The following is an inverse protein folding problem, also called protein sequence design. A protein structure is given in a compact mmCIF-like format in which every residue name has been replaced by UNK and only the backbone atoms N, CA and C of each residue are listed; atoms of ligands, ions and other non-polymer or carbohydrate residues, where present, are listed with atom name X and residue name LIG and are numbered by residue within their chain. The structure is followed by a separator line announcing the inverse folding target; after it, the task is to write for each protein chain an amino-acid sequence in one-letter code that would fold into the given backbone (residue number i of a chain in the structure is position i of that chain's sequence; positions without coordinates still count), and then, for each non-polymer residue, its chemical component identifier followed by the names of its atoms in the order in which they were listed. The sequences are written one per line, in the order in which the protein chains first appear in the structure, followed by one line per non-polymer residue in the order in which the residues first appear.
data_IF_653686980084
#
_entry.id   IF_653686980084
#
_cell.length_a   1.000
_cell.length_b   1.000
_cell.length_c   1.000
_cell.angle_alpha   90.00
_cell.angle_beta   90.00
_cell.angle_gamma   90.00
#
_symmetry.space_group_name_H-M   'P 1'
#
loop_
_entity.id
_entity.type
_entity.pdbx_description
1 polymer ?
#
# COMPACT_ATOMS: atom_id res chain seq x y z
N UNK A 1 -14.25 3.24 -23.51
CA UNK A 1 -13.97 3.10 -22.00
C UNK A 1 -14.36 1.81 -21.79
N UNK A 2 -13.34 1.15 -21.01
CA UNK A 2 -14.39 0.05 -20.51
C UNK A 2 -14.46 0.73 -19.07
N UNK A 3 -15.73 0.20 -18.48
CA UNK A 3 -16.52 0.73 -17.40
C UNK A 3 -15.72 0.50 -16.29
N UNK A 4 -15.23 1.49 -15.32
CA UNK A 4 -14.95 1.79 -14.04
C UNK A 4 -15.93 0.15 -13.45
N UNK A 5 -15.45 -0.66 -13.34
CA UNK A 5 -16.25 -1.86 -12.60
C UNK A 5 -16.05 -1.59 -11.09
N UNK A 6 -17.08 -1.03 -10.65
CA UNK A 6 -17.38 -0.98 -9.22
C UNK A 6 -16.90 -2.28 -8.37
N UNK A 7 -16.58 -2.84 -6.86
CA UNK A 7 -16.34 -3.91 -6.65
C UNK A 7 -17.24 -4.06 -5.43
N UNK A 8 -17.84 -5.18 -5.08
CA UNK A 8 -18.70 -5.38 -3.78
C UNK A 8 -17.61 -5.76 -2.59
N UNK A 9 -18.14 -5.39 -1.91
CA UNK A 9 -17.35 -5.97 0.11
C UNK A 9 -17.06 -7.33 -0.21
N UNK A 10 -18.25 -7.96 -0.52
CA UNK A 10 -18.24 -9.79 -0.80
C UNK A 10 -16.87 -10.20 -2.26
N UNK A 11 -16.66 -9.18 -3.34
CA UNK A 11 -16.05 -9.37 -4.26
C UNK A 11 -14.47 -9.25 -3.19
N UNK A 12 -14.23 -7.79 -2.69
CA UNK A 12 -13.03 -8.10 -2.55
C UNK A 12 -12.71 -8.96 -1.09
N UNK A 13 -13.55 -9.54 0.12
CA UNK A 13 -13.25 -10.35 0.98
C UNK A 13 -12.88 -11.90 0.12
N UNK A 14 -13.59 -12.31 -1.09
CA UNK A 14 -13.34 -13.16 -1.65
C UNK A 14 -12.02 -13.40 -2.40
N UNK A 15 -11.63 -12.08 -2.82
CA UNK A 15 -10.21 -12.08 -3.41
C UNK A 15 -8.75 -11.79 -2.42
N UNK A 16 -9.49 -11.15 -1.19
CA UNK A 16 -8.48 -11.56 -0.24
C UNK A 16 -8.35 -13.04 0.29
N UNK A 17 -9.36 -13.80 0.11
CA UNK A 17 -9.29 -15.22 0.49
C UNK A 17 -8.11 -15.86 -0.47
N UNK A 18 -8.63 -15.68 -1.77
CA UNK A 18 -7.84 -15.92 -2.51
C UNK A 18 -6.42 -15.87 -2.87
N UNK A 19 -6.26 -14.52 -2.12
CA UNK A 19 -4.58 -13.85 -2.11
C UNK A 19 -3.78 -15.00 -1.05
N UNK A 20 -4.80 -15.36 0.13
CA UNK A 20 -4.05 -16.12 1.28
C UNK A 20 -4.03 -17.56 0.72
N UNK A 21 -4.01 -17.82 0.16
CA UNK A 21 -4.11 -19.57 -0.83
C UNK A 21 -2.12 -19.67 -1.64
N UNK A 22 -1.61 -20.57 -0.81
CA UNK A 22 -0.29 -20.77 -1.30
C UNK A 22 0.27 -20.58 -2.66
N UNK A 23 1.34 -19.69 -2.94
CA UNK A 23 1.81 -19.20 -3.44
C UNK A 23 1.54 -18.10 -4.54
N UNK A 24 0.14 -17.37 -4.76
CA UNK A 24 -0.45 -16.70 -4.81
C UNK A 24 -0.14 -15.79 -4.83
N UNK A 25 0.97 -14.88 -3.58
CA UNK A 25 1.20 -13.98 -3.54
C UNK A 25 3.01 -13.92 -3.86
N UNK A 26 3.29 -15.05 -3.79
CA UNK A 26 4.67 -15.49 -4.28
C UNK A 26 5.29 -14.61 -5.39
N UNK A 27 4.63 -15.26 -6.73
CA UNK A 27 4.22 -15.11 -7.94
C UNK A 27 4.51 -13.12 -8.37
N UNK A 28 3.35 -12.41 -7.45
CA UNK A 28 3.44 -11.29 -7.60
C UNK A 28 4.85 -10.38 -6.87
N UNK A 29 5.19 -10.88 -5.88
CA UNK A 29 6.33 -10.23 -5.35
C UNK A 29 7.52 -10.39 -6.04
N UNK A 30 7.46 -11.78 -6.62
CA UNK A 30 8.39 -12.10 -7.67
C UNK A 30 8.60 -10.73 -9.26
N UNK A 31 7.21 -10.40 -9.85
CA UNK A 31 7.06 -9.65 -10.72
C UNK A 31 7.51 -8.12 -9.98
N UNK A 32 7.19 -7.85 -9.26
CA UNK A 32 7.16 -6.53 -8.53
C UNK A 32 8.84 -6.44 -8.25
N UNK A 33 9.71 -7.20 -7.77
CA UNK A 33 10.89 -7.03 -7.52
C UNK A 33 11.84 -6.21 -8.88
N UNK A 34 11.32 -6.26 -9.57
CA UNK A 34 12.01 -5.36 -11.02
C UNK A 34 11.59 -4.33 -10.93
N UNK A 35 10.36 -4.14 -10.36
CA UNK A 35 9.27 -2.71 -10.28
C UNK A 35 9.64 -1.68 -9.28
N UNK A 36 10.79 -2.34 -8.31
CA UNK A 36 10.39 -1.90 -6.91
C UNK A 36 10.93 -0.42 -6.41
N UNK A 37 12.34 0.14 -7.47
CA UNK A 37 12.69 1.21 -7.01
C UNK A 37 11.87 2.12 -7.51
N UNK A 38 10.92 1.89 -8.79
CA UNK A 38 10.50 3.24 -9.33
C UNK A 38 8.53 3.08 -8.50
N UNK A 39 8.36 1.80 -7.97
CA UNK A 39 7.04 2.02 -7.15
C UNK A 39 7.73 2.93 -5.55
N UNK A 40 8.43 2.43 -5.52
CA UNK A 40 8.86 3.12 -4.15
C UNK A 40 8.23 4.38 -4.39
N UNK A 41 9.38 5.30 -5.30
CA UNK A 41 8.89 6.58 -5.72
C UNK A 41 8.08 7.26 -5.30
N UNK A 42 7.27 6.38 -6.21
CA UNK A 42 5.35 6.61 -6.27
C UNK A 42 4.72 6.67 -5.22
N UNK A 43 5.19 5.69 -4.33
CA UNK A 43 4.65 5.29 -2.62
C UNK A 43 5.20 6.67 -1.55
N UNK A 44 6.32 6.89 -1.94
CA UNK A 44 6.86 7.80 -1.41
C UNK A 44 6.15 9.36 -1.75
N UNK A 45 6.20 9.27 -2.71
CA UNK A 45 5.21 10.34 -2.92
C UNK A 45 3.71 10.55 -3.05
N UNK A 46 3.03 9.56 -2.97
CA UNK A 46 1.46 9.28 -2.77
C UNK A 46 1.53 9.53 -0.82
N UNK A 47 2.13 9.23 -0.47
CA UNK A 47 2.26 9.50 1.29
C UNK A 47 2.90 10.41 1.73
N UNK A 48 3.35 11.76 0.37
CA UNK A 48 4.00 13.05 0.57
C UNK A 48 2.50 13.62 0.23
N UNK A 49 2.11 13.67 -0.47
CA UNK A 49 0.67 14.21 -0.97
C UNK A 49 -0.19 13.78 -0.14
N UNK A 50 -0.60 12.78 0.13
CA UNK A 50 -1.31 12.44 1.04
C UNK A 50 -1.59 13.24 2.67
N UNK A 51 -0.45 13.87 2.87
CA UNK A 51 -0.43 14.93 4.25
C UNK A 51 0.23 13.24 5.24
N UNK A 52 0.41 12.56 4.86
CA UNK A 52 0.41 11.18 5.88
C UNK A 52 1.36 11.77 6.71
N UNK A 53 2.67 11.95 5.97
CA UNK A 53 3.90 11.74 6.75
C UNK A 53 4.79 13.24 6.56
N UNK A 54 3.71 14.09 7.07
CA UNK A 54 3.99 15.54 6.83
C UNK A 54 4.29 15.96 8.07
N UNK A 55 4.25 17.52 8.24
CA UNK A 55 4.63 18.29 9.38
C UNK A 55 3.80 17.82 10.93
N UNK A 56 2.48 17.59 10.75
CA UNK A 56 1.79 16.76 11.57
C UNK A 56 2.64 15.43 12.41
N UNK A 57 2.73 14.62 11.28
CA UNK A 57 3.37 13.25 11.62
C UNK A 57 4.95 13.70 12.51
N UNK A 58 5.06 14.27 12.09
CA UNK A 58 6.61 14.95 12.90
C UNK A 58 6.59 15.68 14.52
N UNK A 59 5.26 16.27 14.57
CA UNK A 59 4.53 16.68 16.03
C UNK A 59 4.64 15.57 16.71
N UNK A 60 3.85 14.22 16.25
CA UNK A 60 3.64 13.01 16.79
C UNK A 60 5.09 12.06 17.25
N UNK A 61 5.57 12.50 16.04
CA UNK A 61 6.93 11.18 16.40
C UNK A 61 7.42 12.29 17.57
N UNK A 62 8.03 13.78 17.58
CA UNK A 62 7.98 14.02 18.60
C UNK A 62 7.50 14.17 19.97
N UNK A 63 6.00 14.23 20.04
CA UNK A 63 5.19 14.01 21.40
C UNK A 63 5.39 12.64 21.74
N UNK A 64 5.79 11.66 21.37
CA UNK A 64 5.83 10.45 22.01
C UNK A 64 7.55 10.56 22.05
N UNK A 65 8.72 10.88 21.57
CA UNK A 65 9.58 11.17 21.64
C UNK A 65 9.85 11.48 23.09
N UNK A 66 9.60 12.26 23.46
CA UNK A 66 9.28 13.68 24.09
C UNK A 66 8.58 13.10 26.15
N UNK A 67 8.18 11.54 26.07
CA UNK A 67 7.49 10.98 26.95
C UNK A 67 8.50 10.32 27.69
N UNK A 68 8.24 11.07 29.24
CA UNK A 68 9.46 10.61 29.97
C UNK A 68 9.56 9.16 30.55
N UNK A 69 8.04 8.78 30.83
CA UNK A 69 7.86 7.04 31.22
C UNK A 69 8.21 6.39 30.00
N UNK A 70 9.42 5.32 30.36
CA UNK A 70 9.80 4.50 29.34
C UNK A 70 8.71 3.56 28.77
N UNK A 71 7.90 3.06 29.98
CA UNK A 71 6.81 1.97 29.47
C UNK A 71 5.57 2.52 28.85
N UNK A 72 4.99 4.18 29.01
CA UNK A 72 3.72 4.82 28.43
C UNK A 72 4.93 5.18 26.65
N UNK A 73 5.82 5.38 26.85
CA UNK A 73 6.65 5.93 25.29
C UNK A 73 6.23 4.52 24.59
N UNK A 74 6.83 3.96 24.76
CA UNK A 74 6.94 2.36 24.14
C UNK A 74 5.24 1.87 23.89
N UNK A 75 4.50 1.95 24.52
CA UNK A 75 3.01 1.91 24.29
C UNK A 75 2.50 2.64 23.14
N UNK A 76 2.88 4.23 23.19
CA UNK A 76 2.29 4.99 22.67
C UNK A 76 3.02 5.14 20.82
N UNK A 77 4.58 4.67 21.03
CA UNK A 77 5.96 4.25 19.82
C UNK A 77 4.87 3.05 19.25
N UNK A 78 4.14 2.29 20.02
CA UNK A 78 3.67 0.99 19.21
C UNK A 78 2.43 1.17 18.40
N UNK A 79 1.61 2.00 19.26
CA UNK A 79 0.87 2.75 18.63
C UNK A 79 0.62 3.00 17.46
N UNK A 80 1.66 4.16 17.45
CA UNK A 80 1.86 5.02 16.15
C UNK A 80 2.63 4.12 15.06
N UNK A 81 3.06 2.98 15.52
CA UNK A 81 4.23 2.42 14.31
C UNK A 81 2.65 1.36 13.59
N UNK A 82 1.85 1.07 14.51
CA UNK A 82 0.48 0.26 13.91
C UNK A 82 -0.46 1.15 13.29
N UNK A 83 -0.55 2.35 13.26
CA UNK A 83 -1.43 3.44 12.05
C UNK A 83 -0.29 3.82 11.50
N UNK A 84 0.64 3.75 10.89
CA UNK A 84 1.83 3.80 10.18
C UNK A 84 2.00 2.46 9.14
N UNK A 85 1.73 1.69 9.45
CA UNK A 85 1.60 0.04 9.31
C UNK A 85 0.08 0.07 8.28
N UNK A 86 -0.75 0.62 9.28
CA UNK A 86 -2.18 0.70 8.90
C UNK A 86 -2.34 1.70 7.40
N UNK A 87 -1.60 2.70 7.26
CA UNK A 87 -1.65 3.62 6.11
C UNK A 87 -0.79 3.10 5.18
N UNK A 88 0.38 2.80 5.11
CA UNK A 88 1.00 2.15 4.53
C UNK A 88 0.83 0.73 3.96
N UNK A 89 0.02 0.30 4.58
CA UNK A 89 -1.05 -1.11 3.93
C UNK A 89 -2.04 -0.48 2.46
N UNK A 90 -2.61 0.44 3.33
CA UNK A 90 -3.59 1.48 2.15
C UNK A 90 -3.32 1.72 0.75
N UNK A 91 -2.19 2.45 0.99
CA UNK A 91 -1.58 2.75 0.17
C UNK A 91 -1.01 2.32 -0.42
N UNK A 92 -0.50 1.18 -0.15
CA UNK A 92 0.34 0.37 -1.00
C UNK A 92 -0.49 -0.43 -1.75
N UNK A 93 -1.84 -0.84 -1.36
CA UNK A 93 -3.02 -1.68 -1.79
C UNK A 93 -3.61 -0.80 -3.00
N UNK A 94 -4.05 0.43 -2.71
CA UNK A 94 -4.29 1.72 -4.04
C UNK A 94 -3.57 1.55 -5.01
N UNK A 95 -2.39 1.54 -4.69
CA UNK A 95 -1.43 1.41 -5.71
C UNK A 95 -0.98 0.28 -6.38
N UNK A 96 -1.43 -0.84 -5.68
CA UNK A 96 -1.40 -1.83 -6.96
C UNK A 96 -2.54 -2.16 -7.49
N UNK A 97 -3.86 -1.75 -7.17
CA UNK A 97 -4.98 -1.73 -7.96
C UNK A 97 -4.76 -0.94 -8.95
N UNK A 98 -4.06 0.31 -8.97
CA UNK A 98 -4.26 0.95 -10.10
C UNK A 98 -3.20 0.71 -10.93
N UNK A 99 -1.80 0.03 -10.54
CA UNK A 99 -1.01 -0.68 -11.30
C UNK A 99 -1.73 -1.70 -12.52
N UNK A 100 -2.84 -2.38 -11.56
CA UNK A 100 -3.52 -3.55 -12.16
C UNK A 100 -4.46 -2.86 -13.30
N UNK A 101 -5.08 -1.96 -13.18
CA UNK A 101 -5.78 -1.19 -14.02
C UNK A 101 -4.89 -1.12 -14.89
N UNK A 102 -3.63 -0.36 -15.56
CA UNK A 102 -3.02 0.29 -16.18
C UNK A 102 -2.23 -0.78 -17.07
N UNK A 103 -2.06 -1.84 -16.35
CA UNK A 103 -1.95 -3.05 -16.73
C UNK A 103 -2.78 -3.56 -17.99
N UNK A 104 -4.14 -4.15 -17.31
CA UNK A 104 -5.34 -4.42 -17.89
C UNK A 104 -5.77 -3.42 -19.09
N UNK A 105 -5.28 -1.73 -19.13
CA UNK A 105 -5.65 -0.99 -20.31
C UNK A 105 -4.36 -0.89 -21.42
N UNK A 106 -3.48 -2.05 -21.56
CA UNK A 106 -2.85 -2.15 -22.24
C UNK A 106 -3.02 -3.23 -23.39
N UNK A 107 -3.51 -2.40 -24.75
CA UNK A 107 -4.35 -3.81 -25.67
C UNK A 107 -2.92 -4.69 -26.13
N UNK A 108 -3.24 -5.85 -26.00
CA UNK A 108 -2.64 -7.04 -26.26
C UNK A 108 -2.22 -6.39 -27.74
N UNK A 109 -0.93 -5.99 -27.73
CA UNK A 109 -0.29 -5.99 -29.40
C UNK A 109 -0.42 -7.05 -29.99
N UNK A 110 -1.23 -7.74 -31.26
CA UNK A 110 -0.89 -8.34 -31.55
C UNK A 110 0.27 -8.86 -32.42
N UNK A 111 1.15 -10.26 -32.04
CA UNK A 111 2.46 -10.35 -32.09
C UNK A 111 2.25 -10.53 -33.66
N UNK A 112 2.75 -9.84 -34.77
CA UNK A 112 3.42 -10.54 -36.17
C UNK A 112 3.37 -11.62 -36.50
N UNK A 113 2.59 -12.20 -36.87
CA UNK A 113 2.52 -13.63 -37.59
C UNK A 113 3.11 -13.20 -38.97
#
# INVERSE_FOLDING_TARGET
MPADRTFTAEEVDAAVAALSQEGRLDHAQDVITHAAPSLQRILNAALEEGGWFGGAHEQEVARVAAIEDPQQRVLELRTLLAEETRIGMLVGAAVGFQLARELDTTPDTPGDT
#
